data_IF_103118837170
#
_entry.id   IF_103118837170
#
_cell.length_a   1.000
_cell.length_b   1.000
_cell.length_c   1.000
_cell.angle_alpha   90.00
_cell.angle_beta   90.00
_cell.angle_gamma   90.00
#
_symmetry.space_group_name_H-M   'P 1'
#
loop_
_entity.id
_entity.type
_entity.pdbx_description
1 polymer ?
#
# COMPACT_ATOMS: atom_id res chain seq x y z
N UNK A 1 -13.31 21.35 -3.64
CA UNK A 1 -12.28 20.86 -2.84
C UNK A 1 -12.64 20.04 -1.71
N UNK A 2 -13.18 21.16 -0.52
CA UNK A 2 -13.00 20.72 1.07
C UNK A 2 -14.30 19.58 0.65
N UNK A 3 -15.02 18.90 0.06
CA UNK A 3 -16.17 18.08 -0.59
C UNK A 3 -15.87 16.97 -1.04
N UNK A 4 -14.48 17.03 -1.98
CA UNK A 4 -13.82 15.99 -2.87
C UNK A 4 -12.80 15.18 -1.72
N UNK A 5 -11.84 16.37 -0.32
CA UNK A 5 -10.86 15.70 0.60
C UNK A 5 -11.83 15.14 1.24
N UNK A 6 -12.63 15.36 1.63
CA UNK A 6 -13.43 14.95 2.94
C UNK A 6 -13.66 13.29 2.40
N UNK A 7 -14.39 13.46 1.00
CA UNK A 7 -14.78 12.21 0.31
C UNK A 7 -13.52 10.81 0.16
N UNK A 8 -12.45 11.84 -0.29
CA UNK A 8 -11.05 11.03 -0.25
C UNK A 8 -10.48 10.42 0.96
N UNK A 9 -10.79 10.81 1.80
CA UNK A 9 -10.22 10.92 3.39
C UNK A 9 -11.08 9.39 3.65
N UNK A 10 -12.35 9.63 3.65
CA UNK A 10 -13.23 8.44 3.96
C UNK A 10 -12.65 7.30 3.06
N UNK A 11 -13.06 7.51 2.35
CA UNK A 11 -11.90 6.18 0.90
C UNK A 11 -11.11 5.79 1.43
N UNK A 12 -10.07 6.67 2.04
CA UNK A 12 -8.84 5.75 2.68
C UNK A 12 -9.03 5.69 4.08
N UNK A 13 -9.48 5.66 4.68
CA UNK A 13 -10.37 5.19 6.25
C UNK A 13 -10.78 3.88 6.00
N UNK A 14 -11.75 3.27 5.52
CA UNK A 14 -12.61 2.49 4.54
C UNK A 14 -11.60 1.40 4.45
N UNK A 15 -11.14 1.47 3.26
CA UNK A 15 -9.78 0.92 3.07
C UNK A 15 -8.91 -0.11 3.99
N UNK A 16 -8.61 0.55 5.24
CA UNK A 16 -7.87 0.36 6.32
C UNK A 16 -8.80 -0.63 7.65
N UNK A 17 -10.12 0.14 7.83
CA UNK A 17 -10.64 -0.09 8.83
C UNK A 17 -11.08 -1.62 8.39
N UNK A 18 -11.45 -1.74 6.92
CA UNK A 18 -11.95 -3.68 7.07
C UNK A 18 -11.38 -4.65 6.83
N UNK A 19 -9.87 -4.45 6.17
CA UNK A 19 -8.58 -5.14 6.34
C UNK A 19 -8.41 -5.19 7.79
N UNK A 20 -8.44 -4.51 8.87
CA UNK A 20 -8.27 -4.48 10.06
C UNK A 20 -9.20 -5.25 10.94
N UNK A 21 -10.56 -4.72 10.65
CA UNK A 21 -11.78 -5.70 10.93
C UNK A 21 -11.95 -7.21 11.25
N UNK A 22 -11.36 -7.28 9.80
CA UNK A 22 -10.79 -9.13 9.69
C UNK A 22 -9.83 -9.96 10.23
N UNK A 23 -8.85 -8.90 10.26
CA UNK A 23 -7.56 -9.82 10.82
C UNK A 23 -7.70 -10.24 12.24
N UNK A 24 -8.53 -10.19 13.03
CA UNK A 24 -8.60 -11.23 14.52
C UNK A 24 -9.18 -12.20 13.97
N UNK A 25 -10.49 -11.93 13.01
CA UNK A 25 -11.29 -13.17 12.44
C UNK A 25 -10.80 -14.23 12.01
N UNK A 26 -9.75 -13.68 10.43
CA UNK A 26 -9.26 -14.35 9.93
C UNK A 26 -7.86 -15.11 10.81
N UNK A 27 -7.53 -14.96 11.67
CA UNK A 27 -5.99 -15.64 12.44
C UNK A 27 -6.99 -16.67 13.39
N UNK A 28 -7.62 -16.58 14.03
CA UNK A 28 -8.75 -17.07 15.15
C UNK A 28 -9.56 -18.48 14.09
N UNK A 29 -9.71 -17.99 13.04
CA UNK A 29 -10.17 -19.05 12.12
C UNK A 29 -9.27 -20.00 11.20
N UNK A 30 -8.22 -19.45 10.86
CA UNK A 30 -7.46 -19.97 9.97
C UNK A 30 -6.13 -20.71 10.97
N UNK A 31 -5.19 -21.98 10.27
CA UNK A 31 -4.43 -22.12 10.77
C UNK A 31 -3.47 -21.17 10.15
N UNK A 32 -2.09 -20.63 11.04
CA UNK A 32 -1.10 -20.47 10.88
C UNK A 32 -0.72 -20.78 9.19
N UNK A 33 -0.66 -21.47 9.02
CA UNK A 33 -0.28 -22.52 7.54
C UNK A 33 -1.37 -21.80 6.13
N UNK A 34 -2.54 -21.69 6.35
CA UNK A 34 -3.77 -21.23 5.70
C UNK A 34 -3.61 -19.72 5.78
N UNK A 35 -3.42 -18.98 7.12
CA UNK A 35 -3.46 -17.48 7.01
C UNK A 35 -2.29 -17.17 6.29
N UNK A 36 -0.94 -18.17 6.56
CA UNK A 36 0.36 -17.50 5.85
C UNK A 36 -0.31 -17.47 4.35
N UNK A 37 -0.54 -18.17 3.78
CA UNK A 37 -0.85 -18.91 2.40
C UNK A 37 -2.00 -17.34 1.55
N UNK A 38 -3.03 -16.90 2.58
CA UNK A 38 -3.65 -16.35 2.06
C UNK A 38 -3.13 -15.03 2.37
N UNK A 39 -2.05 -14.11 2.93
CA UNK A 39 -1.52 -13.09 3.27
C UNK A 39 -0.34 -13.00 1.64
N UNK A 40 0.56 -14.21 1.51
CA UNK A 40 1.13 -14.39 0.28
C UNK A 40 0.33 -13.95 -1.36
N UNK A 41 -0.67 -14.42 -1.32
CA UNK A 41 -1.54 -14.77 -2.24
C UNK A 41 -1.55 -13.51 -2.16
N UNK A 42 -2.29 -12.84 -1.17
CA UNK A 42 -2.91 -11.41 -0.79
C UNK A 42 -2.04 -10.60 -1.63
N UNK A 43 -0.38 -10.74 -1.27
CA UNK A 43 0.41 -9.58 -1.75
C UNK A 43 0.72 -9.54 -3.17
N UNK A 44 0.76 -10.84 -3.57
CA UNK A 44 0.64 -11.73 -4.99
C UNK A 44 -0.51 -10.69 -6.06
N UNK A 45 -1.60 -11.02 -5.53
CA UNK A 45 -2.67 -10.06 -6.12
C UNK A 45 -2.21 -8.70 -6.29
N UNK A 46 -2.09 -7.83 -5.14
CA UNK A 46 -1.32 -6.66 -4.93
C UNK A 46 -0.72 -6.06 -6.16
N UNK A 47 0.80 -6.71 -5.93
CA UNK A 47 1.52 -6.52 -7.02
C UNK A 47 1.35 -6.67 -8.33
N UNK A 48 0.10 -7.87 -8.85
CA UNK A 48 0.08 -7.55 -10.20
C UNK A 48 -0.90 -6.86 -10.50
N UNK A 49 -2.06 -6.31 -9.38
CA UNK A 49 -2.85 -5.01 -9.85
C UNK A 49 -2.32 -4.06 -9.90
N UNK A 50 -0.73 -3.87 -9.45
CA UNK A 50 -0.22 -2.76 -9.90
C UNK A 50 0.80 -2.97 -11.37
N UNK A 51 1.14 -3.74 -11.77
CA UNK A 51 1.40 -3.97 -13.23
C UNK A 51 0.19 -3.80 -14.23
N UNK A 52 -1.05 -4.12 -13.74
CA UNK A 52 -2.31 -3.73 -14.92
C UNK A 52 -2.63 -2.62 -14.58
N UNK A 53 -2.53 -1.60 -13.65
CA UNK A 53 -2.48 -0.36 -13.57
C UNK A 53 -1.58 0.22 -14.53
N UNK A 54 -0.34 0.27 -14.51
CA UNK A 54 0.82 0.66 -15.23
C UNK A 54 1.03 2.06 -14.94
N UNK A 55 0.49 2.94 -13.07
CA UNK A 55 0.63 4.30 -14.07
C UNK A 55 -0.82 5.08 -14.49
N UNK A 56 -1.32 4.07 -14.68
CA UNK A 56 -2.59 5.23 -15.74
C UNK A 56 -3.52 6.31 -14.83
N UNK A 57 -3.06 5.54 -13.89
CA UNK A 57 -3.84 6.65 -12.38
C UNK A 57 -4.01 7.97 -12.81
N UNK A 58 -2.66 8.36 -13.33
CA UNK A 58 -1.80 9.81 -13.95
C UNK A 58 -1.81 9.82 -15.06
N UNK A 59 -0.89 8.97 -16.02
CA UNK A 59 -0.39 9.12 -17.26
C UNK A 59 -1.84 9.27 -18.26
N UNK A 60 -2.65 8.46 -17.88
CA UNK A 60 -4.22 8.28 -18.79
C UNK A 60 -4.54 9.97 -18.91
N UNK A 61 -4.47 10.67 -17.05
CA UNK A 61 -5.62 11.61 -17.00
C UNK A 61 -4.77 12.72 -17.53
N UNK A 62 -3.49 12.97 -17.55
CA UNK A 62 -2.60 13.72 -18.61
C UNK A 62 -2.99 13.84 -20.02
N UNK A 63 -2.49 12.85 -20.80
CA UNK A 63 -3.21 12.94 -22.09
C UNK A 63 -4.33 13.33 -22.47
N UNK A 64 -6.14 12.79 -21.42
CA UNK A 64 -7.26 13.31 -21.44
C UNK A 64 -7.16 14.78 -20.78
N UNK A 65 -6.28 15.63 -20.52
CA UNK A 65 -6.60 16.97 -20.47
C UNK A 65 -5.99 17.58 -22.10
N UNK A 66 -4.72 16.89 -22.36
CA UNK A 66 -3.85 17.47 -23.71
C UNK A 66 -4.48 17.29 -24.79
N UNK A 67 -5.45 16.22 -25.20
CA UNK A 67 -6.31 15.89 -26.07
C UNK A 67 -7.82 16.25 -26.20
N UNK A 68 -8.00 17.41 -26.90
CA UNK A 68 -9.05 18.49 -26.62
C UNK A 68 -9.94 17.27 -28.31
N UNK A 69 -11.02 16.51 -27.53
CA UNK A 69 -11.77 16.01 -27.99
C UNK A 69 -12.00 14.90 -29.54
N UNK A 70 -10.74 14.62 -30.52
CA UNK A 70 -11.46 14.03 -31.33
C UNK A 70 -10.58 12.59 -31.05
N UNK A 71 -9.75 12.43 -30.45
CA UNK A 71 -8.89 11.19 -30.06
C UNK A 71 -9.37 10.20 -28.82
N UNK A 72 -10.36 10.95 -28.40
CA UNK A 72 -10.50 10.04 -26.75
C UNK A 72 -11.11 8.99 -26.71
N UNK A 73 -11.81 8.18 -27.54
CA UNK A 73 -12.12 6.84 -28.00
C UNK A 73 -10.85 5.59 -28.12
N UNK A 74 -10.32 6.21 -29.14
CA UNK A 74 -8.77 5.54 -29.43
C UNK A 74 -8.11 5.71 -28.28
N UNK A 75 -7.55 6.33 -27.73
CA UNK A 75 -7.07 6.37 -26.35
C UNK A 75 -7.46 6.11 -25.24
N UNK A 76 -8.52 5.65 -24.97
CA UNK A 76 -9.18 5.09 -24.30
C UNK A 76 -8.93 3.35 -24.10
N UNK A 77 -9.52 3.13 -25.66
CA UNK A 77 -9.44 1.99 -26.27
C UNK A 77 -8.19 1.38 -25.81
N UNK A 78 -6.89 2.10 -26.71
CA UNK A 78 -5.76 1.82 -26.50
C UNK A 78 -5.32 1.06 -25.12
N UNK A 79 -5.89 1.94 -23.75
CA UNK A 79 -5.21 2.00 -22.14
C UNK A 79 -5.88 0.68 -21.57
N UNK A 80 -7.12 0.17 -22.57
CA UNK A 80 -7.67 -1.26 -22.21
C UNK A 80 -6.71 -2.43 -22.89
N UNK A 81 -6.57 -2.37 -23.99
CA UNK A 81 -6.22 -3.28 -24.97
C UNK A 81 -4.27 -3.56 -24.08
N UNK A 82 -3.47 -2.37 -23.93
CA UNK A 82 -2.36 -2.69 -22.89
C UNK A 82 -3.20 -2.93 -21.57
N UNK A 83 -4.10 -2.77 -21.43
CA UNK A 83 -4.28 -3.74 -19.38
C UNK A 83 -4.40 -5.12 -19.63
N UNK A 84 -5.29 -5.10 -21.33
CA UNK A 84 -5.38 -6.78 -21.17
C UNK A 84 -3.91 -7.24 -21.02
N UNK A 85 -3.50 -7.01 -22.52
CA UNK A 85 -1.92 -7.42 -22.96
C UNK A 85 -0.86 -7.67 -21.31
N UNK A 86 -1.18 -6.20 -20.61
CA UNK A 86 -0.62 -6.21 -18.70
C UNK A 86 -1.32 -7.46 -18.51
N UNK A 87 -2.39 -7.88 -18.31
CA UNK A 87 -3.02 -8.68 -17.30
C UNK A 87 -2.79 -9.83 -18.10
N UNK A 88 -2.51 -10.39 -19.65
CA UNK A 88 -2.57 -11.76 -19.71
C UNK A 88 -0.97 -12.03 -19.38
N UNK A 89 0.22 -11.14 -19.45
CA UNK A 89 1.34 -11.33 -19.20
C UNK A 89 1.56 -11.97 -17.99
N UNK A 90 1.09 -11.25 -16.91
CA UNK A 90 1.33 -10.89 -15.73
C UNK A 90 0.06 -12.27 -14.73
N UNK A 91 -0.70 -12.62 -15.50
CA UNK A 91 -1.31 -13.75 -14.78
C UNK A 91 -1.00 -15.08 -15.14
N UNK A 92 0.00 -15.25 -16.26
CA UNK A 92 1.02 -16.73 -16.16
C UNK A 92 2.07 -16.34 -15.26
N UNK A 93 2.60 -15.46 -14.62
CA UNK A 93 3.21 -15.23 -13.89
C UNK A 93 3.41 -15.52 -12.56
N UNK A 94 1.73 -15.27 -12.23
CA UNK A 94 0.80 -15.10 -10.96
C UNK A 94 0.91 -16.60 -10.68
N UNK A 95 0.80 -17.33 -11.75
CA UNK A 95 -0.15 -18.68 -11.81
C UNK A 95 1.21 -19.27 -11.52
N UNK A 96 2.11 -19.24 -12.79
CA UNK A 96 3.51 -19.80 -11.97
C UNK A 96 4.02 -19.82 -10.77
N UNK A 97 4.64 -18.65 -9.75
CA UNK A 97 4.53 -18.60 -8.78
C UNK A 97 3.96 -18.83 -7.82
N UNK A 98 2.50 -18.98 -7.77
CA UNK A 98 1.71 -18.90 -7.03
C UNK A 98 1.44 -20.45 -6.39
N UNK A 99 1.70 -21.17 -7.90
CA UNK A 99 1.37 -22.46 -7.55
C UNK A 99 2.89 -23.52 -7.09
N UNK A 100 3.95 -22.69 -7.79
CA UNK A 100 5.13 -23.55 -8.39
C UNK A 100 6.17 -23.17 -7.00
N UNK A 101 6.10 -21.97 -6.88
CA UNK A 101 7.31 -21.51 -5.75
C UNK A 101 6.34 -21.76 -4.05
N UNK A 102 4.85 -21.03 -4.00
CA UNK A 102 4.51 -21.10 -2.76
C UNK A 102 3.53 -21.94 -2.70
N UNK A 103 3.19 -23.04 -3.44
CA UNK A 103 2.24 -24.17 -3.11
C UNK A 103 0.53 -23.74 -3.16
N UNK A 104 0.63 -22.60 -3.48
CA UNK A 104 -0.88 -22.30 -3.01
C UNK A 104 -1.92 -22.88 -3.44
N UNK A 105 -3.19 -22.86 -3.28
CA UNK A 105 -4.10 -24.14 -3.48
C UNK A 105 -4.63 -23.32 -4.76
N UNK A 106 -5.43 -24.26 -6.03
CA UNK A 106 -5.57 -23.63 -7.39
C UNK A 106 -6.77 -22.60 -7.04
N UNK A 107 -7.73 -23.18 -6.31
CA UNK A 107 -8.73 -22.17 -6.29
C UNK A 107 -8.55 -20.99 -5.61
N UNK A 108 -7.82 -20.60 -4.96
CA UNK A 108 -7.15 -19.06 -4.19
C UNK A 108 -6.65 -18.75 -5.04
N UNK A 109 -5.55 -19.10 -6.34
CA UNK A 109 -5.27 -18.57 -7.21
C UNK A 109 -6.26 -18.74 -8.38
N UNK A 110 -7.05 -19.12 -8.63
CA UNK A 110 -7.88 -18.86 -9.91
C UNK A 110 -8.96 -17.46 -9.01
N UNK A 111 -9.05 -17.63 -7.80
CA UNK A 111 -10.15 -16.21 -7.89
C UNK A 111 -9.62 -14.98 -7.21
N UNK A 112 -8.05 -15.00 -7.14
CA UNK A 112 -6.98 -14.12 -6.74
C UNK A 112 -6.74 -13.64 -8.38
N UNK A 113 -6.80 -14.51 -9.74
CA UNK A 113 -7.03 -14.02 -10.86
C UNK A 113 -7.94 -13.29 -10.95
N UNK A 114 -9.44 -13.50 -10.53
CA UNK A 114 -10.74 -12.75 -10.92
C UNK A 114 -10.62 -11.55 -10.16
N UNK A 115 -9.75 -11.20 -9.08
CA UNK A 115 -9.83 -10.67 -8.40
C UNK A 115 -8.49 -9.22 -9.25
N UNK A 116 -7.66 -9.71 -9.84
CA UNK A 116 -6.97 -8.70 -10.33
C UNK A 116 -7.44 -8.47 -11.93
N UNK A 117 -8.55 -9.54 -12.65
CA UNK A 117 -9.31 -8.78 -13.89
C UNK A 117 -10.03 -7.93 -13.80
N UNK A 118 -10.54 -8.10 -12.62
CA UNK A 118 -11.64 -7.02 -12.18
C UNK A 118 -11.35 -5.63 -12.37
N UNK A 119 -9.59 -5.08 -12.07
CA UNK A 119 -9.00 -3.96 -12.20
C UNK A 119 -9.02 -3.21 -13.74
N UNK A 120 -9.21 -4.61 -14.94
CA UNK A 120 -8.93 -4.11 -16.37
C UNK A 120 -10.48 -2.79 -16.61
N UNK A 121 -11.52 -2.99 -16.27
CA UNK A 121 -12.58 -2.56 -16.77
C UNK A 121 -12.38 -1.10 -15.04
N UNK A 122 -11.28 -1.21 -14.26
CA UNK A 122 -11.79 0.19 -13.37
C UNK A 122 -10.65 1.46 -13.98
N UNK A 123 -11.75 2.36 -13.90
CA UNK A 123 -11.71 3.94 -14.32
C UNK A 123 -11.54 4.85 -13.35
N UNK A 124 -10.70 4.23 -12.66
CA UNK A 124 -10.71 5.87 -11.61
C UNK A 124 -9.78 7.19 -12.23
N UNK A 125 -8.99 6.67 -13.02
CA UNK A 125 -8.23 7.59 -13.75
C UNK A 125 -9.21 8.98 -14.62
N UNK A 126 -10.21 8.02 -15.44
CA UNK A 126 -11.15 8.87 -15.94
C UNK A 126 -12.02 9.33 -14.79
N UNK A 127 -12.40 9.18 -13.96
CA UNK A 127 -13.51 9.97 -12.50
C UNK A 127 -12.17 11.04 -12.30
N UNK A 128 -11.01 10.62 -11.71
CA UNK A 128 -9.83 11.65 -11.60
C UNK A 128 -9.77 13.16 -12.74
N UNK A 129 -10.08 12.49 -13.99
CA UNK A 129 -9.72 13.62 -15.08
C UNK A 129 -11.01 14.28 -14.97
N UNK A 130 -12.05 13.72 -14.70
CA UNK A 130 -13.89 14.69 -14.46
C UNK A 130 -13.88 15.34 -13.08
N UNK A 131 -12.74 14.95 -12.04
CA UNK A 131 -13.55 15.37 -10.99
C UNK A 131 -14.45 15.08 -10.23
N UNK A 132 -14.67 14.13 -10.72
CA UNK A 132 -16.10 12.92 -10.07
C UNK A 132 -15.90 12.23 -8.86
N UNK A 133 -14.68 12.68 -8.09
CA UNK A 133 -14.50 11.84 -7.23
C UNK A 133 -15.76 10.99 -5.73
N UNK A 134 -17.22 11.66 -5.71
CA UNK A 134 -17.91 11.17 -5.15
C UNK A 134 -18.83 10.01 -6.08
N UNK A 135 -18.23 9.84 -6.90
CA UNK A 135 -18.86 8.78 -8.09
C UNK A 135 -18.09 7.40 -7.44
N UNK A 136 -16.36 7.88 -7.26
CA UNK A 136 -15.74 6.45 -7.13
C UNK A 136 -15.79 6.66 -5.69
N UNK A 137 -15.90 7.05 -4.64
CA UNK A 137 -15.62 6.73 -3.27
C UNK A 137 -17.18 6.03 -3.21
N UNK A 138 -18.27 6.60 -3.41
CA UNK A 138 -19.84 5.77 -3.38
C UNK A 138 -19.44 4.57 -3.85
N UNK A 139 -19.08 4.17 -4.94
CA UNK A 139 -19.11 2.66 -6.17
C UNK A 139 -17.83 1.99 -5.23
N UNK A 140 -16.78 2.46 -4.58
CA UNK A 140 -15.68 1.44 -4.45
C UNK A 140 -15.89 1.16 -2.27
N UNK A 141 -16.72 1.67 -2.00
CA UNK A 141 -17.07 1.47 -0.92
C UNK A 141 -17.92 0.96 -0.67
N UNK A 142 -19.15 1.22 -1.28
CA UNK A 142 -20.63 0.50 -1.56
C UNK A 142 -20.68 -1.29 -1.48
N UNK A 143 -19.76 -1.63 -2.49
CA UNK A 143 -19.43 -3.04 -2.35
C UNK A 143 -18.96 -3.98 -1.74
N UNK A 144 -17.51 -3.14 -0.82
CA UNK A 144 -17.18 -3.67 0.14
C UNK A 144 -17.55 -3.49 1.46
N UNK A 145 -18.40 -2.38 1.31
CA UNK A 145 -19.31 -2.65 3.14
C UNK A 145 -20.39 -3.58 3.10
N UNK A 146 -21.30 -3.57 1.73
CA UNK A 146 -21.98 -4.99 1.59
C UNK A 146 -21.50 -6.31 1.40
N UNK A 147 -20.47 -6.37 0.91
CA UNK A 147 -20.07 -7.74 0.72
C UNK A 147 -18.73 -8.19 1.54
N UNK A 148 -17.54 -8.12 1.86
CA UNK A 148 -16.86 -7.96 3.08
C UNK A 148 -17.33 -8.35 3.99
N UNK A 149 -18.57 -8.11 5.14
CA UNK A 149 -18.69 -8.42 6.46
C UNK A 149 -19.29 -10.00 5.82
N UNK A 150 -20.02 -10.86 5.06
CA UNK A 150 -19.51 -12.03 3.99
C UNK A 150 -18.27 -13.03 4.55
N UNK A 151 -17.47 -12.28 4.52
CA UNK A 151 -15.91 -13.16 4.91
C UNK A 151 -16.31 -13.67 6.50
N UNK A 152 -17.13 -13.01 7.30
CA UNK A 152 -17.51 -13.90 8.95
C UNK A 152 -18.21 -14.98 8.62
N UNK A 153 -19.12 -15.09 7.79
CA UNK A 153 -20.13 -15.92 7.58
C UNK A 153 -19.72 -17.01 6.77
N UNK A 154 -18.96 -17.17 5.95
CA UNK A 154 -18.80 -18.42 4.97
C UNK A 154 -17.47 -18.17 5.56
N UNK A 155 -16.56 -18.21 6.06
CA UNK A 155 -14.82 -18.60 5.57
C UNK A 155 -14.98 -19.26 7.59
N UNK A 156 -14.88 -20.57 7.76
CA UNK A 156 -14.90 -21.29 9.17
C UNK A 156 -13.84 -22.16 9.49
N UNK A 157 -12.65 -22.75 8.27
CA UNK A 157 -11.68 -23.56 7.84
C UNK A 157 -11.03 -23.06 6.82
N UNK A 158 -9.42 -24.01 7.02
CA UNK A 158 -8.68 -23.60 6.39
C UNK A 158 -8.86 -24.06 5.04
N UNK A 159 -9.58 -24.46 4.09
CA UNK A 159 -10.12 -24.84 2.99
C UNK A 159 -11.23 -23.74 2.55
N UNK A 160 -11.43 -22.59 3.15
CA UNK A 160 -12.18 -21.82 2.74
C UNK A 160 -11.37 -20.34 2.20
N UNK A 161 -9.92 -20.44 2.36
CA UNK A 161 -9.70 -19.17 1.77
C UNK A 161 -10.00 -18.66 0.62
N UNK A 162 -9.75 -19.77 -0.31
CA UNK A 162 -10.35 -19.24 -1.09
C UNK A 162 -11.76 -17.99 -1.76
N UNK A 163 -12.63 -17.80 -0.62
CA UNK A 163 -13.95 -17.40 -0.75
C UNK A 163 -13.33 -15.77 -0.07
N UNK A 164 -12.71 -15.92 0.64
CA UNK A 164 -11.72 -14.88 0.78
C UNK A 164 -11.52 -13.57 -0.45
N UNK A 165 -10.47 -14.51 -1.57
CA UNK A 165 -10.56 -13.93 -2.57
C UNK A 165 -11.76 -13.61 -3.83
N UNK A 166 -12.76 -14.70 -3.45
CA UNK A 166 -14.04 -14.47 -4.41
C UNK A 166 -14.96 -13.39 -3.82
N UNK A 167 -14.88 -13.49 -2.25
CA UNK A 167 -15.81 -11.81 -2.22
C UNK A 167 -15.10 -10.50 -2.39
N UNK A 168 -13.37 -10.10 -2.46
CA UNK A 168 -12.64 -9.34 -2.44
C UNK A 168 -12.93 -9.18 -4.04
N UNK A 169 -12.52 -10.31 -4.89
CA UNK A 169 -12.80 -10.17 -6.72
C UNK A 169 -14.09 -9.81 -6.70
N UNK A 170 -15.47 -10.57 -6.33
CA UNK A 170 -16.36 -9.91 -6.86
C UNK A 170 -17.19 -8.24 -6.30
N UNK A 171 -16.52 -7.90 -5.04
CA UNK A 171 -16.56 -6.81 -4.74
C UNK A 171 -15.83 -5.47 -5.79
N UNK A 172 -14.82 -6.33 -5.85
CA UNK A 172 -13.81 -5.25 -6.88
C UNK A 172 -14.26 -5.03 -8.12
N UNK A 173 -14.92 -6.35 -8.70
CA UNK A 173 -15.69 -6.23 -10.11
C UNK A 173 -17.24 -5.42 -9.91
N UNK A 174 -17.83 -5.67 -9.29
CA UNK A 174 -18.64 -5.01 -9.44
C UNK A 174 -18.55 -3.37 -9.55
N UNK A 175 -17.67 -2.78 -8.28
CA UNK A 175 -17.23 -1.70 -8.54
C UNK A 175 -16.95 -1.52 -10.04
N UNK A 176 -15.86 -1.99 -10.89
CA UNK A 176 -15.44 -1.60 -11.51
C UNK A 176 -16.09 -1.94 -12.99
N UNK A 177 -17.11 -2.65 -12.90
CA UNK A 177 -18.08 -2.73 -13.89
C UNK A 177 -19.27 -1.39 -13.90
N UNK A 178 -19.68 -1.41 -12.65
CA UNK A 178 -20.51 0.25 -12.21
C UNK A 178 -19.53 1.02 -12.71
N UNK A 179 -18.22 1.31 -12.55
CA UNK A 179 -17.73 2.55 -12.91
C UNK A 179 -17.20 2.54 -14.62
N UNK A 180 -17.27 1.44 -15.11
CA UNK A 180 -17.26 1.55 -16.71
C UNK A 180 -18.48 1.72 -17.54
N UNK A 181 -19.73 1.03 -16.97
CA UNK A 181 -20.86 1.15 -17.33
C UNK A 181 -21.37 3.02 -17.28
N UNK A 182 -20.76 3.56 -15.81
CA UNK A 182 -21.00 4.94 -16.01
C UNK A 182 -20.38 5.82 -16.53
N UNK A 183 -19.02 5.32 -17.06
CA UNK A 183 -18.19 6.10 -17.90
C UNK A 183 -18.60 6.49 -19.42
N UNK A 184 -19.68 4.93 -20.41
CA UNK A 184 -19.60 4.95 -20.96
C UNK A 184 -21.07 5.86 -21.25
N UNK A 185 -22.01 6.30 -19.89
CA UNK A 185 -23.23 6.96 -20.28
C UNK A 185 -22.65 8.42 -20.03
N UNK A 186 -21.57 8.59 -19.44
CA UNK A 186 -21.07 10.00 -19.51
C UNK A 186 -20.32 10.88 -20.89
N UNK A 187 -19.44 9.97 -21.31
CA UNK A 187 -18.87 10.09 -22.60
C UNK A 187 -19.61 9.04 -23.84
N UNK A 188 -21.14 9.85 -24.00
CA UNK A 188 -22.38 9.25 -24.68
C UNK A 188 -21.08 8.92 -26.07
N UNK A 189 -21.23 7.89 -26.94
CA UNK A 189 -20.85 7.87 -28.32
C UNK A 189 -19.18 7.19 -28.10
N UNK A 190 -19.04 6.83 -26.84
CA UNK A 190 -17.52 6.16 -27.39
C UNK A 190 -17.45 4.42 -27.24
N UNK A 191 -17.42 4.64 -29.06
CA UNK A 191 -17.19 3.46 -29.73
C UNK A 191 -15.73 2.88 -29.28
N UNK A 192 -15.47 1.85 -29.29
CA UNK A 192 -14.27 1.28 -28.87
C UNK A 192 -14.02 0.63 -30.33
N UNK A 193 -12.62 1.53 -30.09
CA UNK A 193 -11.85 1.09 -31.38
C UNK A 193 -10.55 0.35 -31.28
N UNK A 194 -10.53 -1.21 -31.73
CA UNK A 194 -8.97 -1.66 -32.04
C UNK A 194 -7.89 -0.54 -32.37
N UNK A 195 -6.46 -0.53 -31.52
CA UNK A 195 -5.65 0.76 -31.47
C UNK A 195 -5.09 0.16 -32.87
N UNK A 196 -3.83 1.00 -33.10
CA UNK A 196 -2.94 -0.01 -34.25
C UNK A 196 -1.81 -0.14 -32.90
N UNK A 197 -0.86 -1.00 -33.34
CA UNK A 197 0.05 -1.92 -32.52
C UNK A 197 1.08 -0.63 -32.19
N UNK A 198 1.22 0.59 -33.09
CA UNK A 198 2.35 1.70 -32.70
C UNK A 198 1.68 2.73 -31.48
N UNK A 199 0.12 2.56 -31.46
CA UNK A 199 -0.17 3.19 -30.10
C UNK A 199 -0.21 2.54 -28.59
N UNK A 200 -0.11 1.27 -28.79
CA UNK A 200 0.08 0.39 -27.57
C UNK A 200 1.29 0.57 -27.47
N UNK A 201 2.41 0.19 -28.03
CA UNK A 201 4.10 0.85 -27.79
C UNK A 201 4.07 2.57 -27.50
N UNK A 202 3.43 3.38 -27.98
CA UNK A 202 3.57 4.37 -27.34
C UNK A 202 3.22 4.90 -26.33
N UNK A 203 2.02 4.43 -25.56
CA UNK A 203 1.50 4.11 -24.20
C UNK A 203 2.48 3.65 -23.54
N UNK A 204 2.84 2.37 -23.92
CA UNK A 204 3.79 1.55 -23.04
C UNK A 204 4.90 2.41 -22.68
N UNK A 205 5.74 3.06 -23.66
CA UNK A 205 6.65 3.86 -23.89
C UNK A 205 6.70 5.11 -22.70
N UNK A 206 5.52 5.58 -22.92
CA UNK A 206 5.12 7.00 -22.14
C UNK A 206 5.41 6.64 -20.99
N UNK A 207 4.31 5.73 -20.58
CA UNK A 207 3.78 5.40 -19.31
C UNK A 207 5.04 4.97 -18.32
N UNK A 208 6.26 4.28 -19.38
CA UNK A 208 7.23 3.35 -18.27
C UNK A 208 8.05 3.60 -17.20
N UNK A 209 8.25 5.20 -17.00
CA UNK A 209 8.93 5.53 -15.84
C UNK A 209 8.06 5.76 -14.67
N UNK A 210 6.45 5.85 -14.72
CA UNK A 210 5.74 5.88 -13.95
C UNK A 210 5.41 4.83 -13.46
N UNK A 211 5.34 3.73 -14.27
CA UNK A 211 5.03 2.45 -13.59
C UNK A 211 6.45 1.60 -13.03
N UNK A 212 7.12 2.00 -13.29
CA UNK A 212 8.77 1.82 -13.17
C UNK A 212 8.73 1.98 -11.13
N UNK A 213 8.53 3.86 -11.31
CA UNK A 213 8.92 4.23 -10.03
C UNK A 213 7.47 3.56 -9.12
N UNK A 214 5.87 3.38 -9.21
CA UNK A 214 4.89 2.44 -9.00
C UNK A 214 5.05 1.56 -8.38
N UNK A 215 5.60 0.61 -9.49
CA UNK A 215 5.99 -0.75 -9.29
C UNK A 215 7.45 -0.92 -7.84
N UNK A 216 8.26 -0.14 -8.04
CA UNK A 216 9.48 0.33 -7.07
C UNK A 216 8.90 0.68 -5.66
N UNK A 217 7.91 1.53 -5.65
CA UNK A 217 7.01 1.36 -3.93
C UNK A 217 6.45 0.18 -3.67
N UNK A 218 5.71 -0.60 -4.36
CA UNK A 218 4.84 -1.07 -4.29
C UNK A 218 5.87 -2.52 -3.97
N UNK A 219 6.84 -2.95 -4.65
CA UNK A 219 7.86 -4.23 -4.41
C UNK A 219 8.57 -3.53 -2.73
N UNK A 220 9.06 -1.92 -2.59
CA UNK A 220 9.72 -2.14 -1.63
C UNK A 220 8.72 -2.49 -0.30
N UNK A 221 7.35 -1.87 -0.52
CA UNK A 221 6.15 -2.15 0.81
C UNK A 221 5.75 -3.51 1.24
N UNK A 222 6.01 -4.80 -0.28
CA UNK A 222 5.09 -5.54 0.35
C UNK A 222 6.10 -6.79 -0.22
N UNK A 223 7.77 -6.63 -0.87
CA UNK A 223 8.71 -7.75 -0.98
C UNK A 223 8.84 -8.52 -0.01
N UNK A 224 9.40 -7.67 1.37
CA UNK A 224 9.61 -8.15 2.47
C UNK A 224 8.10 -9.39 2.91
N UNK A 225 6.97 -9.11 2.59
CA UNK A 225 5.97 -9.94 2.82
C UNK A 225 6.39 -11.53 2.33
N UNK A 226 6.89 -11.58 1.03
CA UNK A 226 6.81 -12.49 0.21
C UNK A 226 8.26 -13.45 0.38
N UNK A 227 9.07 -12.85 0.97
CA UNK A 227 10.46 -13.20 1.36
C UNK A 227 10.66 -13.80 2.67
N UNK A 228 9.47 -12.97 3.73
CA UNK A 228 9.50 -13.67 5.13
C UNK A 228 9.25 -15.37 5.44
N UNK A 229 8.55 -15.92 4.37
CA UNK A 229 8.70 -17.33 4.33
C UNK A 229 9.39 -18.19 3.96
N UNK A 230 10.44 -17.55 3.31
CA UNK A 230 11.38 -18.33 3.57
C UNK A 230 12.68 -18.59 4.89
N UNK A 231 12.19 -17.95 5.79
CA UNK A 231 13.11 -18.09 7.19
C UNK A 231 12.23 -18.35 8.16
N UNK A 232 11.13 -17.73 8.37
CA UNK A 232 9.69 -17.75 9.34
C UNK A 232 8.81 -19.17 9.40
N UNK A 233 8.91 -19.43 10.29
CA UNK A 233 7.91 -20.66 10.05
C UNK A 233 6.35 -19.61 10.24
N UNK A 234 5.71 -20.70 9.70
CA UNK A 234 3.81 -20.33 9.34
C UNK A 234 3.62 -19.41 10.50
N UNK A 235 3.67 -19.89 12.16
CA UNK A 235 3.11 -19.35 13.29
C UNK A 235 3.99 -18.60 13.36
N UNK A 236 5.35 -18.19 13.47
CA UNK A 236 6.49 -16.84 13.03
C UNK A 236 5.77 -15.98 12.38
N UNK A 237 5.63 -15.73 11.14
CA UNK A 237 4.85 -15.69 9.82
C UNK A 237 3.67 -14.71 10.44
N UNK A 238 2.76 -15.69 10.85
CA UNK A 238 1.86 -14.75 11.02
C UNK A 238 1.72 -13.74 12.42
N UNK A 239 2.34 -14.12 13.44
CA UNK A 239 2.76 -13.01 14.47
C UNK A 239 3.14 -11.35 14.15
N UNK A 240 4.64 -11.52 13.08
CA UNK A 240 4.97 -10.81 12.53
C UNK A 240 3.81 -9.67 11.80
N UNK A 241 3.80 -10.61 10.87
CA UNK A 241 2.00 -10.55 9.72
C UNK A 241 1.17 -8.76 10.63
N UNK A 242 0.44 -9.73 11.68
CA UNK A 242 -0.33 -9.04 12.32
C UNK A 242 0.39 -7.66 13.15
N UNK A 243 1.46 -8.17 13.70
CA UNK A 243 2.21 -6.89 14.00
C UNK A 243 2.55 -5.77 13.39
N UNK A 244 2.70 -6.48 12.03
CA UNK A 244 3.70 -5.20 10.68
C UNK A 244 2.50 -4.34 10.73
N UNK A 245 1.39 -5.49 10.42
CA UNK A 245 -0.22 -4.12 10.22
C UNK A 245 -0.25 -3.50 11.10
N UNK A 246 -0.53 -4.10 12.58
CA UNK A 246 -0.52 -3.05 13.37
C UNK A 246 0.11 -1.48 13.44
N UNK A 247 1.38 -1.98 13.68
CA UNK A 247 2.41 -0.95 13.37
C UNK A 247 2.01 0.30 12.32
N UNK A 248 2.07 -0.43 11.28
CA UNK A 248 1.63 0.63 9.83
C UNK A 248 0.66 1.92 9.97
N UNK A 249 -0.85 1.15 10.77
CA UNK A 249 -1.50 1.60 11.09
C UNK A 249 -1.45 2.65 11.98
N UNK A 250 -0.85 2.45 13.01
CA UNK A 250 -0.18 3.30 13.94
C UNK A 250 0.81 5.00 13.17
N UNK A 251 1.80 4.21 12.42
CA UNK A 251 2.29 5.24 10.72
C UNK A 251 1.29 5.75 10.58
N UNK A 252 0.38 5.38 10.15
CA UNK A 252 -0.56 6.19 9.26
C UNK A 252 -1.67 7.12 9.88
N UNK A 253 -1.85 7.18 11.05
CA UNK A 253 -2.50 8.53 11.62
C UNK A 253 -1.65 9.73 11.56
N UNK A 254 0.05 9.57 11.66
CA UNK A 254 0.49 10.84 11.37
C UNK A 254 0.78 11.22 10.16
N UNK A 255 -0.26 10.71 9.02
CA UNK A 255 0.52 11.12 7.49
C UNK A 255 -0.89 12.41 7.79
N UNK A 256 -2.19 12.86 7.95
CA UNK A 256 -2.68 13.93 7.79
C UNK A 256 -1.89 14.40 8.46
N UNK A 257 -1.16 14.99 9.37
CA UNK A 257 -0.21 16.05 10.23
C UNK A 257 0.83 16.28 9.64
N UNK A 258 1.54 15.86 8.53
CA UNK A 258 2.85 15.82 7.66
C UNK A 258 2.21 16.48 6.56
N UNK A 259 1.22 15.98 5.83
CA UNK A 259 0.58 16.37 4.57
C UNK A 259 0.18 17.67 4.72
N UNK A 260 -0.13 18.24 6.28
CA UNK A 260 -0.49 19.48 6.43
C UNK A 260 0.49 20.60 6.88
N UNK A 261 1.68 20.13 7.16
CA UNK A 261 2.74 20.73 7.45
C UNK A 261 3.74 20.92 6.13
N UNK A 262 3.47 19.95 5.43
CA UNK A 262 4.25 20.04 3.75
C UNK A 262 3.80 21.33 2.93
N UNK A 263 2.96 22.30 2.86
CA UNK A 263 2.59 22.99 2.60
C UNK A 263 3.32 24.91 3.27
N UNK A 264 3.19 24.42 4.28
CA UNK A 264 3.91 25.18 5.47
C UNK A 264 5.63 25.33 5.28
N UNK A 265 5.77 24.02 5.23
CA UNK A 265 7.32 24.16 5.11
C UNK A 265 7.73 24.85 3.69
N UNK A 266 6.94 24.53 2.93
CA UNK A 266 7.55 24.84 1.21
C UNK A 266 7.71 26.07 1.18
N UNK A 267 6.76 27.02 1.70
CA UNK A 267 6.67 28.52 2.01
C UNK A 267 7.75 29.03 2.71
N UNK A 268 7.87 28.35 4.18
CA UNK A 268 8.60 28.53 4.89
C UNK A 268 10.70 28.70 4.97
N UNK A 269 10.58 26.99 3.75
CA UNK A 269 11.75 27.24 3.55
C UNK A 269 12.78 28.48 2.80
N UNK A 270 11.88 29.04 1.90
CA UNK A 270 12.26 29.89 1.12
C UNK A 270 12.37 31.43 1.76
N UNK A 271 11.55 31.76 3.04
CA UNK A 271 11.75 33.17 3.47
C UNK A 271 12.55 32.68 4.30
N UNK A 272 12.31 32.37 5.44
CA UNK A 272 13.07 31.83 7.09
C UNK A 272 13.30 30.67 6.91
N UNK A 273 14.37 30.02 7.09
CA UNK A 273 15.04 28.68 7.56
C UNK A 273 14.64 28.18 8.67
N UNK A 274 15.32 29.18 9.47
CA UNK A 274 15.62 29.07 10.81
C UNK A 274 14.05 28.50 11.60
N UNK A 275 13.41 29.23 11.33
CA UNK A 275 11.85 28.89 11.54
C UNK A 275 10.88 28.22 11.24
N UNK A 276 11.36 27.43 9.68
CA UNK A 276 11.18 26.01 9.30
C UNK A 276 11.57 25.23 10.35
N UNK A 277 13.13 24.99 10.74
CA UNK A 277 13.74 24.27 11.51
C UNK A 277 12.90 24.12 12.89
N UNK A 278 13.08 25.52 13.52
CA UNK A 278 12.12 25.43 14.91
C UNK A 278 10.74 24.66 14.43
N UNK A 279 10.07 24.98 13.56
CA UNK A 279 8.87 24.48 13.52
C UNK A 279 9.35 22.69 13.60
N UNK A 280 10.03 22.41 12.50
CA UNK A 280 10.02 20.93 12.62
C UNK A 280 10.43 20.13 14.24
N UNK A 281 11.87 20.78 14.63
CA UNK A 281 11.92 20.60 16.29
C UNK A 281 10.55 20.75 17.20
N UNK A 282 9.81 21.55 17.08
CA UNK A 282 8.90 21.75 17.96
C UNK A 282 7.76 20.47 18.02
N UNK A 283 7.42 20.27 16.29
CA UNK A 283 7.10 18.81 15.68
C UNK A 283 7.53 17.57 16.26
N UNK A 284 8.64 16.95 16.51
CA UNK A 284 9.37 16.37 16.84
C UNK A 284 9.57 16.06 18.55
N UNK A 285 8.92 17.05 19.28
CA UNK A 285 8.93 17.43 20.56
C UNK A 285 7.57 16.83 20.88
N UNK A 286 6.61 17.45 19.94
CA UNK A 286 5.23 16.49 20.00
C UNK A 286 4.83 15.30 19.83
N UNK A 287 5.49 14.76 18.80
CA UNK A 287 5.42 13.56 18.19
C UNK A 287 6.07 12.48 19.19
N UNK A 288 7.24 13.30 19.80
CA UNK A 288 7.95 12.22 21.13
C UNK A 288 6.82 12.11 22.25
N UNK A 289 6.13 12.73 23.03
CA UNK A 289 5.27 12.64 23.99
C UNK A 289 3.59 12.20 23.21
N UNK A 290 3.30 11.90 21.99
CA UNK A 290 2.42 11.40 21.47
C UNK A 290 2.98 9.69 21.38
N UNK A 291 4.27 9.56 20.59
CA UNK A 291 4.79 8.14 20.74
C UNK A 291 4.70 7.80 22.12
N UNK A 292 5.19 8.12 22.98
CA UNK A 292 5.37 8.19 24.61
C UNK A 292 4.34 7.77 24.80
N UNK A 293 3.17 8.51 24.81
CA UNK A 293 2.19 7.84 25.28
C UNK A 293 1.36 7.53 24.83
N UNK A 294 1.23 6.70 23.26
CA UNK A 294 1.29 5.49 23.10
C UNK A 294 1.88 4.33 23.24
N UNK A 295 2.91 4.18 23.68
CA UNK A 295 3.47 3.41 24.31
C UNK A 295 3.19 2.77 25.61
N UNK A 296 3.33 4.06 26.06
CA UNK A 296 2.50 3.40 28.10
C UNK A 296 0.95 3.21 27.63
N UNK A 297 -0.03 3.63 27.07
CA UNK A 297 -0.88 2.97 26.68
C UNK A 297 -1.02 1.88 26.32
N UNK A 298 -0.18 1.10 25.70
CA UNK A 298 -0.06 -0.34 24.95
C UNK A 298 0.97 -1.11 25.93
N UNK A 299 1.63 -0.38 26.86
CA UNK A 299 2.21 -1.34 28.00
C UNK A 299 1.15 -2.20 28.58
N UNK A 300 -0.30 -0.88 29.58
CA UNK A 300 -1.08 -1.14 30.21
C UNK A 300 -2.33 -2.13 29.61
N UNK A 301 -2.69 -1.70 28.06
CA UNK A 301 -3.69 -2.06 27.65
C UNK A 301 -3.36 -3.04 26.30
N UNK A 302 -2.41 -3.21 26.31
CA UNK A 302 -1.79 -4.29 25.10
C UNK A 302 -2.14 -5.52 25.13
N UNK A 303 -2.08 -5.90 26.21
CA UNK A 303 -1.93 -7.69 26.79
C UNK A 303 -3.65 -7.44 26.69
N UNK A 304 -4.65 -6.86 27.30
CA UNK A 304 -5.86 -7.23 27.55
C UNK A 304 -6.59 -7.25 25.84
N UNK A 305 -6.13 -6.15 25.13
CA UNK A 305 -6.64 -5.64 23.66
C UNK A 305 -6.07 -7.04 22.97
N UNK A 306 -5.10 -7.53 23.09
CA UNK A 306 -4.57 -8.70 21.85
C UNK A 306 -5.17 -10.02 22.21
N UNK A 307 -4.98 -10.21 24.07
CA UNK A 307 -5.73 -11.44 24.77
C UNK A 307 -7.33 -11.71 24.03
N UNK A 308 -7.77 -10.77 23.91
CA UNK A 308 -9.48 -10.47 23.29
C UNK A 308 -9.19 -10.81 22.03
N UNK A 309 -8.66 -10.01 21.19
CA UNK A 309 -8.25 -10.11 19.79
C UNK A 309 -7.71 -11.36 18.86
N UNK A 310 -7.07 -11.75 19.61
CA UNK A 310 -5.93 -12.82 18.78
C UNK A 310 -5.62 -13.43 20.20
N UNK A 311 -6.17 -14.95 20.55
CA UNK A 311 -5.70 -15.57 22.10
C UNK A 311 -5.08 -16.44 21.90
N UNK A 312 -5.11 -16.76 20.77
CA UNK A 312 -3.74 -18.36 20.26
C UNK A 312 -2.38 -17.57 19.72
N UNK A 313 -2.11 -16.65 19.72
CA UNK A 313 -0.92 -15.79 19.39
C UNK A 313 -0.07 -14.40 20.48
N UNK A 314 -1.67 -13.89 21.21
CA UNK A 314 -1.15 -12.68 21.78
C UNK A 314 0.11 -12.53 22.88
N UNK A 315 0.58 -13.40 23.54
CA UNK A 315 1.68 -13.56 24.11
C UNK A 315 3.33 -13.38 22.74
N UNK A 316 2.92 -13.89 22.27
CA UNK A 316 4.03 -13.76 21.04
C UNK A 316 3.94 -12.18 20.61
N UNK A 317 2.79 -11.92 19.83
CA UNK A 317 2.35 -11.04 19.31
C UNK A 317 2.41 -9.51 19.96
N UNK A 318 2.72 -9.70 21.58
CA UNK A 318 2.78 -8.50 22.68
C UNK A 318 4.40 -7.93 22.71
N UNK A 319 4.92 -9.07 22.28
CA UNK A 319 6.40 -8.39 22.77
C UNK A 319 6.96 -8.29 21.05
N UNK A 320 6.23 -8.84 20.29
CA UNK A 320 6.87 -8.08 19.26
C UNK A 320 6.64 -6.80 18.68
N UNK A 321 5.06 -6.76 18.80
CA UNK A 321 4.42 -5.10 18.88
C UNK A 321 5.52 -3.73 19.47
N UNK A 322 5.52 -4.65 20.67
CA UNK A 322 6.39 -3.74 21.64
C UNK A 322 7.55 -3.18 21.10
N UNK A 323 8.73 -4.56 20.39
CA UNK A 323 9.48 -4.08 20.35
C UNK A 323 9.57 -3.27 19.04
N UNK A 324 8.96 -3.56 18.01
CA UNK A 324 8.04 -2.51 16.74
C UNK A 324 7.70 -0.94 16.92
N UNK A 325 6.74 -1.22 18.24
CA UNK A 325 6.45 0.07 18.76
C UNK A 325 7.17 2.01 18.08
N UNK A 326 9.03 1.58 18.25
CA UNK A 326 9.94 2.53 17.54
C UNK A 326 9.75 2.88 16.29
N UNK A 327 8.73 2.13 15.64
CA UNK A 327 9.56 2.16 14.01
C UNK A 327 8.33 3.36 13.24
N UNK A 328 6.74 3.51 14.03
CA UNK A 328 5.86 4.70 13.72
C UNK A 328 6.36 6.14 13.94
N UNK A 329 7.42 5.97 15.11
CA UNK A 329 8.44 7.11 15.44
C UNK A 329 9.38 7.52 14.47
N UNK A 330 9.85 6.61 14.41
CA UNK A 330 10.98 6.34 13.24
C UNK A 330 10.27 6.62 11.59
N UNK A 331 9.13 6.30 11.44
CA UNK A 331 8.55 6.70 10.34
C UNK A 331 8.26 8.37 9.92
N UNK A 332 7.92 8.64 10.99
CA UNK A 332 7.52 10.07 11.29
C UNK A 332 8.42 11.14 11.32
N UNK A 333 9.72 10.48 11.73
CA UNK A 333 11.11 11.58 11.94
C UNK A 333 11.36 11.30 10.42
N UNK A 334 11.70 10.15 9.82
CA UNK A 334 11.94 9.95 8.40
C UNK A 334 11.50 11.38 7.49
N UNK A 335 9.75 10.96 7.72
CA UNK A 335 9.18 12.02 7.31
C UNK A 335 9.26 13.33 7.28
N UNK A 336 9.61 13.89 8.67
CA UNK A 336 10.32 15.49 8.54
C UNK A 336 11.36 15.88 8.00
N UNK A 337 12.37 14.79 8.13
CA UNK A 337 13.45 15.24 8.01
C UNK A 337 13.84 15.24 6.10
N UNK A 338 12.95 14.11 5.62
CA UNK A 338 13.68 13.53 4.28
C UNK A 338 12.34 14.47 3.43
N UNK A 339 11.51 14.55 3.97
CA UNK A 339 10.03 15.10 3.10
C UNK A 339 10.06 16.95 3.45
N UNK A 340 10.07 16.95 4.70
CA UNK A 340 9.76 18.32 4.92
C UNK A 340 10.88 19.37 4.89
N UNK A 341 12.07 18.43 4.85
CA UNK A 341 12.99 19.24 5.03
C UNK A 341 13.76 19.09 3.44
N UNK A 342 14.28 17.47 3.43
CA UNK A 342 15.05 17.40 2.07
C UNK A 342 14.46 17.54 1.10
N UNK A 343 12.98 17.32 0.51
CA UNK A 343 12.42 17.61 -0.31
C UNK A 343 12.10 19.16 -0.59
N UNK A 344 12.01 19.94 0.24
CA UNK A 344 11.74 21.09 0.35
C UNK A 344 12.88 22.25 -0.10
N UNK A 345 13.83 21.80 0.19
CA UNK A 345 14.93 21.93 0.06
C UNK A 345 15.55 21.72 -1.20
N UNK A 346 15.31 20.69 -2.14
CA UNK A 346 15.68 20.46 -3.56
C UNK A 346 16.36 19.36 -3.65
N UNK A 347 16.72 18.36 -2.18
CA UNK A 347 17.47 17.22 -2.28
C UNK A 347 16.91 16.08 -2.56
N UNK A 348 16.14 16.30 -3.63
CA UNK A 348 15.48 14.84 -3.90
C UNK A 348 16.17 13.55 -4.46
N UNK A 349 17.41 13.85 -5.23
CA UNK A 349 18.52 13.06 -5.32
C UNK A 349 19.04 12.37 -4.10
N UNK A 350 19.67 13.18 -3.33
CA UNK A 350 19.89 12.43 -1.74
C UNK A 350 18.71 11.45 -1.26
N UNK A 351 17.28 12.21 -1.29
CA UNK A 351 16.17 11.41 -0.64
C UNK A 351 16.33 9.95 -1.37
N UNK A 352 15.96 9.71 -2.29
CA UNK A 352 16.13 8.61 -3.05
C UNK A 352 17.35 8.05 -3.20
N UNK A 353 18.55 8.54 -2.92
CA UNK A 353 19.53 7.46 -2.53
C UNK A 353 19.36 6.80 -1.09
N UNK A 354 18.94 7.88 0.16
CA UNK A 354 19.02 7.03 1.11
C UNK A 354 17.93 5.87 0.79
N UNK A 355 16.73 5.98 0.81
CA UNK A 355 16.14 5.12 0.23
C UNK A 355 16.03 3.75 0.16
N UNK A 356 16.88 3.96 -1.65
CA UNK A 356 17.77 2.65 -2.10
C UNK A 356 18.79 2.40 -1.38
N UNK A 357 19.78 3.02 -0.88
CA UNK A 357 20.78 2.10 0.34
C UNK A 357 19.75 1.45 1.68
N UNK A 358 18.58 1.97 2.19
CA UNK A 358 18.35 1.25 3.05
C UNK A 358 17.32 0.27 2.25
N UNK A 359 16.80 0.37 1.70
CA UNK A 359 16.39 -1.08 1.14
C UNK A 359 17.06 -2.06 0.53
N UNK A 360 18.28 -1.54 -0.09
CA UNK A 360 19.43 -2.83 -0.27
C UNK A 360 19.74 -3.16 1.28
N UNK A 361 19.91 -2.23 2.23
CA UNK A 361 20.25 -3.19 3.57
C UNK A 361 19.27 -3.77 4.49
N UNK A 362 18.37 -3.43 3.65
CA UNK A 362 17.56 -3.98 4.75
C UNK A 362 17.02 -5.67 4.13
N UNK A 363 17.35 -5.88 3.12
CA UNK A 363 17.40 -7.10 2.05
C UNK A 363 18.82 -8.46 2.25
N UNK A 364 19.67 -7.04 2.89
CA UNK A 364 21.18 -8.28 3.04
C UNK A 364 21.32 -8.58 4.59
N UNK A 365 20.42 -7.47 5.15
CA UNK A 365 20.39 -7.74 7.25
C UNK A 365 18.83 -9.04 7.49
N UNK A 366 17.93 -8.73 6.27
CA UNK A 366 17.04 -9.89 6.25
C UNK A 366 17.65 -11.65 6.04
N UNK A 367 18.59 -11.28 5.24
CA UNK A 367 19.21 -12.94 4.85
C UNK A 367 20.04 -13.04 6.04
N UNK A 368 20.42 -12.89 6.67
CA UNK A 368 22.14 -12.19 7.78
C UNK A 368 21.37 -12.73 9.29
N UNK A 369 20.16 -12.07 9.54
CA UNK A 369 19.61 -12.28 10.79
C UNK A 369 18.65 -13.01 10.90
N UNK A 370 17.41 -12.94 9.93
CA UNK A 370 16.10 -13.72 10.47
C UNK A 370 16.59 -15.86 10.44
N UNK A 371 17.27 -16.20 9.54
CA UNK A 371 17.27 -17.10 9.67
C UNK A 371 17.84 -18.44 11.56
N UNK A 372 18.68 -16.96 12.19
CA UNK A 372 18.65 -17.92 13.45
C UNK A 372 18.39 -17.42 14.32
N UNK A 373 17.48 -16.24 13.92
CA UNK A 373 16.69 -15.27 15.28
C UNK A 373 15.25 -15.06 15.31
N UNK A 374 14.79 -16.09 13.77
CA UNK A 374 13.07 -15.86 13.28
C UNK A 374 12.61 -14.30 13.38
N UNK A 375 11.27 -14.51 14.35
CA UNK A 375 10.62 -13.21 14.22
C UNK A 375 10.77 -12.36 14.82
N UNK A 376 11.97 -12.87 16.03
CA UNK A 376 12.70 -11.46 16.82
C UNK A 376 14.05 -10.70 15.74
N UNK A 377 14.25 -11.80 14.98
CA UNK A 377 15.48 -11.36 13.70
C UNK A 377 14.81 -10.31 12.63
N UNK A 378 13.45 -11.02 12.42
CA UNK A 378 12.31 -10.01 11.41
C UNK A 378 12.03 -8.63 12.31
N UNK A 379 11.90 -8.08 13.54
CA UNK A 379 11.62 -7.25 14.13
C UNK A 379 13.01 -6.57 13.94
N UNK A 380 13.95 -7.00 14.55
CA UNK A 380 15.26 -6.32 14.50
C UNK A 380 15.67 -5.50 13.05
N UNK A 381 15.22 -6.57 12.17
CA UNK A 381 15.62 -5.82 10.61
C UNK A 381 14.96 -4.88 10.10
N UNK A 382 13.82 -5.13 10.84
CA UNK A 382 12.82 -3.92 10.19
C UNK A 382 12.90 -2.67 11.20
N UNK A 383 13.67 -2.91 12.46
CA UNK A 383 13.98 -1.46 13.57
C UNK A 383 15.23 -0.88 12.46
N UNK A 384 16.37 -1.79 12.72
CA UNK A 384 17.56 -1.26 11.84
C UNK A 384 17.28 -0.55 10.85
N UNK A 385 16.40 -1.52 9.52
CA UNK A 385 16.68 -0.37 8.51
C UNK A 385 15.64 1.17 8.21
N UNK A 386 14.96 1.34 9.39
CA UNK A 386 14.07 2.16 9.71
C UNK A 386 15.23 3.41 10.63
N UNK A 387 16.10 2.90 11.08
CA UNK A 387 16.82 3.64 11.68
C UNK A 387 17.78 3.83 10.84
N UNK A 388 18.36 3.28 10.25
CA UNK A 388 19.41 3.43 9.19
C UNK A 388 18.60 4.73 8.35
N UNK A 389 17.31 4.60 7.16
CA UNK A 389 17.08 5.40 7.01
C UNK A 389 16.90 6.97 7.48
N UNK A 390 16.57 6.40 8.86
CA UNK A 390 16.92 7.76 9.82
C UNK A 390 18.00 8.47 9.59
N UNK A 391 18.90 8.18 10.27
CA UNK A 391 20.32 8.67 10.25
C UNK A 391 20.51 8.88 8.74
N UNK A 392 20.10 8.59 7.43
CA UNK A 392 20.51 9.13 5.97
C UNK A 392 19.48 9.95 6.07
N UNK A 393 18.15 10.75 6.07
CA UNK A 393 17.39 11.42 6.50
C UNK A 393 17.68 12.79 7.16
N UNK A 394 18.21 12.55 8.47
CA UNK A 394 18.87 13.23 9.29
C UNK A 394 19.98 14.09 8.46
N UNK A 395 21.18 13.06 8.12
CA UNK A 395 22.07 13.75 7.61
C UNK A 395 21.64 14.78 5.44
N UNK A 396 21.14 14.08 5.20
CA UNK A 396 20.58 15.07 4.47
C UNK A 396 19.81 16.38 5.10
N UNK A 397 19.01 16.34 6.27
CA UNK A 397 18.30 17.34 6.95
C UNK A 397 19.69 18.37 6.68
N UNK A 398 20.66 17.87 7.38
CA UNK A 398 22.21 18.59 8.05
C UNK A 398 22.83 19.55 6.93
N UNK A 399 22.65 18.71 5.31
CA UNK A 399 23.25 19.30 4.42
C UNK A 399 22.39 20.42 3.97
N UNK A 400 21.40 20.48 4.79
CA UNK A 400 20.16 22.02 4.28
C UNK A 400 20.32 23.08 5.35
N UNK A 401 21.51 22.84 6.28
CA UNK A 401 21.61 23.38 7.54
C UNK A 401 21.45 22.92 8.92
N UNK A 402 20.10 22.32 8.91
CA UNK A 402 19.52 21.95 10.16
C UNK A 402 20.45 21.49 11.05
N UNK A 403 20.86 21.77 12.52
CA UNK A 403 21.74 21.84 13.47
C UNK A 403 21.25 20.86 14.49
N UNK A 404 19.91 21.45 15.46
CA UNK A 404 19.57 20.57 16.23
C UNK A 404 18.98 18.88 16.09
#
# INVERSE_FOLDING_TARGET
MIKNVIHLLIYQLFNFIIPLAMLPFLVSVLSSNAYQSLVINQTMVMLSIAFVNYGFDVKAVTRLVEDASSNRALLISTIYVVKICLFAFISVLYVFIAIKVYGIGLADVLFGLTWIASFIPLNVWFYSFKERFDIVSKWTILPKVVLLPFVFLVISNDSDTWKYFAIYGLASLITSIFLFRKMLSIECGLTLVLPKFKGVKDILRDGFGFFISQLSVMLMTNVFTLLLPIWLTPHQFTVFNVADRAVRIISMLTSPFTNALFPVMAKLTRVDKQQAFEKVTSFIFLSTGVAFIGCVAYYFLGELILSLLFPDIYHELYLVIMFMLIVPFFVFLNNLFGTQIGINFGKDKSFSKVILVSGLVNLICSALFIPGNGVYGAVFVVVLSQFILLMGMFFVARSCGYSK
#
